data_IF_938127777701
#
_entry.id   IF_938127777701
#
_cell.length_a   1.000
_cell.length_b   1.000
_cell.length_c   1.000
_cell.angle_alpha   90.00
_cell.angle_beta   90.00
_cell.angle_gamma   90.00
#
_symmetry.space_group_name_H-M   'P 1'
#
loop_
_entity.id
_entity.type
_entity.pdbx_description
1 polymer ?
#
# COMPACT_ATOMS: atom_id res chain seq x y z
N UNK A 1 5.84 9.90 4.66
CA UNK A 1 7.33 8.55 5.14
C UNK A 1 7.68 8.07 3.94
N UNK A 2 9.01 7.68 4.02
CA UNK A 2 9.06 6.99 2.86
C UNK A 2 9.98 6.06 3.35
N UNK A 3 9.18 4.96 2.67
CA UNK A 3 9.43 3.54 2.00
C UNK A 3 11.17 3.73 1.57
N UNK A 4 11.72 2.02 1.44
CA UNK A 4 12.51 1.83 0.70
C UNK A 4 12.17 2.03 -0.60
N UNK A 5 12.50 2.27 -1.79
CA UNK A 5 12.10 2.72 -3.22
C UNK A 5 10.80 3.41 -3.16
N UNK A 6 10.30 4.20 -1.69
CA UNK A 6 9.65 5.18 -1.91
C UNK A 6 9.64 6.49 -2.27
N UNK A 7 8.91 7.66 -2.71
CA UNK A 7 9.12 8.64 -3.17
C UNK A 7 8.69 9.91 -2.43
N UNK A 8 8.64 11.11 -1.82
CA UNK A 8 7.80 11.52 -1.55
C UNK A 8 7.67 12.97 -2.18
N UNK A 9 6.29 13.47 -2.82
CA UNK A 9 6.52 14.25 -3.84
C UNK A 9 6.15 15.74 -2.91
N UNK A 10 7.12 16.79 -2.30
CA UNK A 10 6.88 18.38 -2.18
C UNK A 10 6.70 19.12 -2.81
N UNK A 11 5.54 19.83 -2.90
CA UNK A 11 5.56 21.49 -3.01
C UNK A 11 5.64 22.36 -2.24
N UNK A 12 6.10 23.42 -2.80
CA UNK A 12 5.45 24.86 -1.99
C UNK A 12 4.74 25.76 -3.56
N UNK A 13 4.72 27.15 -2.62
CA UNK A 13 4.07 28.24 -3.94
C UNK A 13 4.51 28.07 -4.84
N UNK A 14 3.54 27.71 -6.23
CA UNK A 14 4.05 28.20 -7.37
C UNK A 14 3.43 30.20 -7.69
N UNK A 15 4.63 30.20 -8.25
CA UNK A 15 4.51 31.61 -8.95
C UNK A 15 5.75 31.67 -10.45
N UNK A 16 5.27 32.16 -11.71
CA UNK A 16 5.98 32.29 -12.83
C UNK A 16 7.14 32.75 -12.85
N UNK A 17 7.26 33.86 -12.28
CA UNK A 17 8.53 34.41 -11.82
C UNK A 17 9.64 34.33 -11.20
N UNK A 18 9.26 33.00 -9.94
CA UNK A 18 9.61 32.60 -8.76
C UNK A 18 10.70 31.84 -8.95
N UNK A 19 11.92 31.76 -8.39
CA UNK A 19 13.01 30.97 -8.33
C UNK A 19 12.99 30.09 -7.05
N UNK A 20 13.23 28.86 -7.77
CA UNK A 20 13.25 27.47 -6.07
C UNK A 20 14.71 27.23 -5.62
N UNK A 21 14.81 26.96 -4.61
CA UNK A 21 16.29 26.33 -4.11
C UNK A 21 15.65 25.33 -2.98
N UNK A 22 15.85 24.38 -2.92
CA UNK A 22 15.59 23.35 -2.19
C UNK A 22 17.12 22.94 -1.45
N UNK A 23 17.22 22.73 -0.07
CA UNK A 23 17.84 22.02 1.28
C UNK A 23 17.38 20.88 1.54
N UNK A 24 18.30 20.17 1.90
CA UNK A 24 18.29 18.78 2.62
C UNK A 24 18.86 18.59 3.95
N UNK A 25 18.84 18.28 5.11
CA UNK A 25 19.93 18.63 6.16
C UNK A 25 20.52 19.91 5.89
N UNK A 26 20.32 20.55 5.57
CA UNK A 26 21.32 22.11 5.66
C UNK A 26 22.10 22.35 4.37
N UNK A 27 21.78 21.17 3.23
CA UNK A 27 22.72 21.50 2.41
C UNK A 27 21.83 21.44 0.87
N UNK A 28 22.19 22.45 0.17
CA UNK A 28 21.91 23.08 -0.89
C UNK A 28 21.44 21.50 -1.77
N UNK A 29 20.51 21.59 -2.18
CA UNK A 29 20.03 20.32 -3.64
C UNK A 29 20.46 21.31 -4.84
N UNK A 30 21.70 20.16 -5.62
CA UNK A 30 21.60 20.71 -7.26
C UNK A 30 20.26 20.17 -8.13
N UNK A 31 20.00 21.02 -8.68
CA UNK A 31 19.02 20.86 -9.83
C UNK A 31 17.33 21.05 -9.38
N UNK A 32 17.24 21.87 -8.51
CA UNK A 32 15.89 21.83 -8.25
C UNK A 32 15.31 23.54 -7.90
N UNK A 33 15.27 23.93 -9.08
CA UNK A 33 14.88 25.08 -9.50
C UNK A 33 13.67 25.39 -9.85
N UNK A 34 12.47 24.12 -9.57
CA UNK A 34 11.07 23.90 -9.78
C UNK A 34 10.46 24.18 -8.25
N UNK A 35 9.17 24.42 -8.59
CA UNK A 35 8.11 24.55 -7.02
C UNK A 35 7.83 23.18 -6.78
N UNK A 36 8.49 21.58 -7.34
CA UNK A 36 8.24 20.34 -6.96
C UNK A 36 9.17 19.90 -7.16
N UNK A 37 9.51 18.98 -6.05
CA UNK A 37 10.69 18.15 -5.99
C UNK A 37 10.57 16.52 -5.39
N UNK A 38 10.77 15.45 -5.82
CA UNK A 38 10.93 14.32 -4.71
C UNK A 38 11.71 13.93 -3.61
N UNK A 39 11.26 13.76 -2.42
CA UNK A 39 12.76 13.17 -1.50
C UNK A 39 12.53 12.16 -1.77
N UNK A 40 13.93 11.86 -1.65
CA UNK A 40 14.18 10.25 -1.71
C UNK A 40 14.86 9.62 -0.35
N UNK A 41 14.99 10.72 0.71
CA UNK A 41 15.79 10.45 1.83
C UNK A 41 14.66 10.80 3.15
N UNK A 42 14.84 10.38 4.10
CA UNK A 42 14.72 11.26 5.24
C UNK A 42 15.62 11.75 5.58
N UNK A 43 14.80 13.16 6.60
CA UNK A 43 15.72 13.86 7.13
C UNK A 43 14.78 15.48 6.96
N UNK A 44 15.73 16.67 6.65
CA UNK A 44 15.05 17.82 7.06
C UNK A 44 15.11 18.79 5.52
N UNK A 45 13.86 19.01 4.87
CA UNK A 45 13.38 19.80 4.02
C UNK A 45 13.18 21.04 3.87
N UNK A 46 13.87 21.78 2.92
CA UNK A 46 13.03 23.25 3.49
C UNK A 46 13.32 23.84 1.46
N UNK A 47 12.10 24.83 1.23
CA UNK A 47 12.70 25.84 0.05
C UNK A 47 12.80 27.02 0.43
N UNK A 48 13.76 27.69 -0.66
CA UNK A 48 14.41 29.12 -0.18
C UNK A 48 13.28 29.86 -2.08
N UNK A 49 12.09 30.39 -1.27
CA UNK A 49 11.48 31.03 -3.11
C UNK A 49 11.88 32.47 -3.22
N UNK A 50 12.72 32.62 -4.29
CA UNK A 50 13.00 33.91 -4.48
C UNK A 50 12.32 34.90 -6.00
N UNK A 51 11.70 36.12 -5.68
CA UNK A 51 10.87 36.80 -6.75
C UNK A 51 11.55 36.80 -7.44
N UNK A 52 11.22 37.63 -8.62
CA UNK A 52 12.23 37.82 -10.03
C UNK A 52 12.79 39.73 -9.65
N UNK A 53 12.48 40.08 -8.55
CA UNK A 53 12.15 41.96 -7.64
C UNK A 53 13.80 41.37 -6.94
N UNK A 54 13.94 40.14 -6.28
CA UNK A 54 14.86 39.77 -5.46
C UNK A 54 14.27 39.75 -4.17
N UNK A 55 13.01 39.88 -3.78
CA UNK A 55 12.83 39.05 -2.40
C UNK A 55 12.79 37.88 -2.06
N UNK A 56 13.52 37.32 -0.93
CA UNK A 56 13.37 35.57 -0.87
C UNK A 56 12.69 35.40 0.51
N UNK A 57 12.10 34.29 0.01
CA UNK A 57 10.94 33.66 1.29
C UNK A 57 11.40 32.28 1.86
N UNK A 58 12.03 31.90 2.56
CA UNK A 58 12.16 30.57 2.97
C UNK A 58 10.92 30.20 3.41
N UNK A 59 10.43 28.84 3.49
CA UNK A 59 9.44 27.89 3.34
C UNK A 59 9.80 27.25 5.25
N UNK A 60 8.57 26.65 5.78
CA UNK A 60 8.49 26.04 7.05
C UNK A 60 9.36 24.73 6.44
N UNK A 61 10.49 24.23 7.74
CA UNK A 61 10.60 22.80 7.66
C UNK A 61 9.89 21.62 7.75
N UNK A 62 9.85 21.01 6.80
CA UNK A 62 9.19 19.97 6.64
C UNK A 62 10.07 18.60 7.32
N UNK A 63 9.64 17.83 8.32
CA UNK A 63 10.30 16.46 8.80
C UNK A 63 10.10 15.54 8.01
N UNK A 64 11.02 14.50 7.32
CA UNK A 64 10.87 13.31 6.63
C UNK A 64 11.39 12.13 7.61
N UNK A 65 10.48 11.43 7.65
CA UNK A 65 10.50 10.54 8.38
C UNK A 65 11.00 8.99 7.48
N UNK A 66 11.95 8.51 8.08
CA UNK A 66 12.08 6.95 8.18
C UNK A 66 11.32 6.33 8.39
N UNK A 67 10.51 5.48 7.97
CA UNK A 67 9.62 4.42 8.46
C UNK A 67 10.21 3.50 8.50
N UNK A 68 11.26 2.62 9.44
CA UNK A 68 11.70 2.04 10.16
C UNK A 68 11.20 0.29 9.91
N UNK A 69 9.66 0.63 9.91
CA UNK A 69 9.10 -0.33 9.92
C UNK A 69 7.76 0.67 8.87
N UNK A 70 8.12 -0.10 6.87
CA UNK A 70 7.02 0.33 6.09
C UNK A 70 6.19 -1.29 6.72
N UNK A 71 4.92 -0.92 7.45
CA UNK A 71 3.95 -1.87 7.26
C UNK A 71 3.27 -1.91 5.79
N UNK A 72 3.59 -2.70 4.88
CA UNK A 72 2.98 -2.97 3.95
C UNK A 72 1.24 -3.14 4.34
N UNK A 73 0.93 -2.12 3.40
CA UNK A 73 -0.51 -1.20 4.17
C UNK A 73 -1.18 -1.89 4.86
N UNK A 74 -1.35 -1.47 6.17
CA UNK A 74 -2.72 -1.88 6.95
C UNK A 74 -4.03 -1.48 5.59
N UNK A 75 -4.38 -2.72 5.02
CA UNK A 75 -5.12 -2.29 4.39
C UNK A 75 -6.39 -1.43 4.90
N UNK A 76 -6.93 -0.25 4.26
CA UNK A 76 -8.31 0.69 4.66
C UNK A 76 -9.43 0.00 3.98
N UNK A 77 -9.56 -1.87 4.16
CA UNK A 77 -10.83 -2.52 4.29
C UNK A 77 -10.97 -2.59 5.88
N UNK A 78 -12.14 -2.66 6.43
CA UNK A 78 -12.40 -2.11 7.78
C UNK A 78 -13.21 -3.84 7.50
N UNK A 79 -12.07 -4.90 7.39
CA UNK A 79 -12.77 -6.36 7.36
C UNK A 79 -12.12 -7.49 7.66
N UNK A 80 -12.20 -8.52 8.58
CA UNK A 80 -11.51 -9.52 8.74
C UNK A 80 -11.72 -10.91 7.91
N UNK A 81 -10.47 -11.13 7.86
CA UNK A 81 -10.29 -12.56 6.52
C UNK A 81 -9.56 -13.41 7.63
N UNK A 82 -10.36 -14.84 7.48
CA UNK A 82 -10.22 -16.36 8.71
C UNK A 82 -9.89 -17.11 7.57
N UNK A 83 -8.99 -18.42 7.55
CA UNK A 83 -8.49 -19.57 7.34
C UNK A 83 -8.87 -21.10 8.37
N UNK A 84 -9.82 -21.75 8.15
CA UNK A 84 -9.62 -22.72 9.02
C UNK A 84 -9.97 -24.02 7.84
N UNK A 85 -9.44 -24.93 8.61
CA UNK A 85 -8.35 -24.93 9.61
C UNK A 85 -6.77 -24.59 8.76
N UNK A 86 -6.31 -23.65 9.54
CA UNK A 86 -4.77 -23.77 8.72
C UNK A 86 -3.45 -23.69 9.97
N UNK A 87 -2.81 -25.24 9.49
CA UNK A 87 -2.47 -25.50 8.38
C UNK A 87 -3.78 -26.49 7.93
N UNK A 88 -4.26 -26.69 6.91
CA UNK A 88 -4.88 -27.44 6.48
C UNK A 88 -4.47 -28.60 5.28
N UNK A 89 -4.56 -30.34 5.63
CA UNK A 89 -4.52 -31.43 5.48
C UNK A 89 -5.74 -31.96 4.01
N UNK A 90 -7.08 -31.07 4.27
CA UNK A 90 -8.13 -31.12 3.67
C UNK A 90 -8.52 -30.30 3.48
N UNK A 91 -10.30 -30.12 2.55
CA UNK A 91 -10.32 -28.55 2.12
C UNK A 91 -10.29 -27.82 3.14
N UNK A 92 -10.53 -26.62 3.21
CA UNK A 92 -10.76 -25.58 3.78
C UNK A 92 -11.57 -24.44 3.86
N UNK A 93 -11.82 -23.71 4.79
CA UNK A 93 -12.96 -22.93 4.89
C UNK A 93 -12.22 -21.45 5.32
N UNK A 94 -12.60 -20.72 3.74
CA UNK A 94 -12.47 -18.80 4.00
C UNK A 94 -13.63 -18.29 4.43
N UNK A 95 -13.63 -17.27 5.62
CA UNK A 95 -14.48 -16.47 6.00
C UNK A 95 -14.14 -15.37 5.82
N UNK A 96 -14.66 -14.50 5.20
CA UNK A 96 -14.61 -13.03 5.69
C UNK A 96 -15.98 -12.04 5.98
N UNK A 97 -15.63 -10.70 6.95
CA UNK A 97 -16.38 -10.24 7.22
C UNK A 97 -16.11 -8.36 6.91
N UNK A 98 -17.27 -7.53 6.34
CA UNK A 98 -16.58 -5.88 6.56
C UNK A 98 -17.63 -5.59 7.15
N UNK A 99 -16.86 -4.34 7.82
CA UNK A 99 -17.44 -3.39 8.10
C UNK A 99 -18.90 -2.94 7.51
N UNK A 100 -18.83 -2.59 6.00
CA UNK A 100 -19.92 -1.77 5.19
C UNK A 100 -21.05 -2.57 5.18
N UNK A 101 -20.87 -4.00 5.28
CA UNK A 101 -22.11 -4.79 5.66
C UNK A 101 -23.05 -4.48 3.76
N UNK A 102 -22.34 -4.60 3.17
CA UNK A 102 -22.28 -4.67 1.56
C UNK A 102 -22.59 -5.81 1.01
N UNK A 103 -23.86 -6.10 -0.17
CA UNK A 103 -23.84 -7.24 -1.18
C UNK A 103 -23.10 -6.79 -2.25
N UNK A 104 -21.79 -8.17 -2.31
CA UNK A 104 -21.13 -7.74 -3.82
C UNK A 104 -20.70 -9.24 -4.25
N UNK A 105 -19.91 -9.07 -5.60
CA UNK A 105 -19.12 -10.09 -5.84
C UNK A 105 -17.63 -10.13 -6.05
N UNK A 106 -16.98 -10.72 -5.27
CA UNK A 106 -15.72 -10.66 -5.46
C UNK A 106 -14.73 -12.06 -5.66
N UNK A 107 -13.76 -12.01 -6.39
CA UNK A 107 -12.82 -12.59 -7.12
C UNK A 107 -11.94 -13.10 -5.93
N UNK A 108 -11.94 -14.49 -5.92
CA UNK A 108 -11.00 -15.65 -4.79
C UNK A 108 -9.81 -16.06 -5.75
N UNK A 109 -8.76 -15.49 -5.52
CA UNK A 109 -7.55 -16.14 -6.01
C UNK A 109 -6.60 -16.91 -5.15
N UNK A 110 -5.84 -17.75 -5.58
CA UNK A 110 -4.78 -18.49 -4.47
C UNK A 110 -3.39 -18.32 -5.57
N UNK A 111 -2.58 -17.75 -4.41
CA UNK A 111 -0.92 -18.17 -5.32
C UNK A 111 -0.29 -19.20 -4.65
N UNK A 112 0.74 -19.59 -5.14
CA UNK A 112 1.68 -20.25 -4.66
C UNK A 112 3.09 -19.11 -4.30
N UNK A 113 3.71 -19.43 -3.69
CA UNK A 113 4.99 -18.93 -3.19
C UNK A 113 5.73 -18.19 -4.49
N UNK A 114 6.04 -18.64 -5.64
CA UNK A 114 6.45 -18.64 -6.99
C UNK A 114 5.38 -17.29 -7.69
N UNK A 115 4.25 -17.34 -7.04
CA UNK A 115 3.36 -15.65 -7.42
C UNK A 115 2.20 -16.63 -8.80
N UNK A 116 2.35 -17.97 -9.01
CA UNK A 116 1.55 -18.91 -10.06
C UNK A 116 -0.01 -19.18 -9.18
N UNK A 117 -0.82 -18.12 -9.93
CA UNK A 117 -2.23 -18.46 -9.72
C UNK A 117 -2.62 -19.79 -9.85
N UNK A 118 -3.18 -20.90 -8.62
CA UNK A 118 -3.51 -22.32 -8.85
C UNK A 118 -4.77 -22.34 -8.89
N UNK A 119 -5.41 -21.69 -8.03
CA UNK A 119 -7.16 -21.39 -7.91
C UNK A 119 -7.48 -20.22 -7.93
N UNK A 120 -8.84 -19.81 -8.89
CA UNK A 120 -9.09 -18.41 -8.87
C UNK A 120 -11.05 -18.98 -9.27
N UNK A 121 -11.58 -18.01 -8.41
CA UNK A 121 -13.21 -18.55 -8.34
C UNK A 121 -13.83 -16.94 -8.40
N UNK A 122 -15.25 -16.92 -8.76
CA UNK A 122 -15.72 -15.82 -8.14
C UNK A 122 -16.95 -16.50 -6.96
N UNK A 123 -17.34 -15.19 -5.91
CA UNK A 123 -18.26 -15.77 -4.87
C UNK A 123 -19.37 -14.38 -4.59
N UNK A 124 -20.29 -14.75 -4.28
CA UNK A 124 -20.79 -13.61 -3.69
C UNK A 124 -20.88 -13.33 -2.36
N UNK A 125 -20.53 -12.18 -2.30
CA UNK A 125 -20.61 -11.47 -0.32
C UNK A 125 -22.11 -11.08 -0.20
N UNK A 126 -22.50 -11.89 1.24
CA UNK A 126 -23.59 -11.36 1.58
C UNK A 126 -23.88 -10.72 2.50
N UNK A 127 -24.20 -9.26 2.79
CA UNK A 127 -24.02 -8.56 4.03
C UNK A 127 -22.90 -8.31 4.72
N UNK A 128 -21.98 -8.10 3.57
CA UNK A 128 -20.88 -8.19 4.00
C UNK A 128 -19.62 -9.33 4.61
N UNK A 129 -20.55 -10.56 4.21
CA UNK A 129 -19.98 -11.79 4.99
C UNK A 129 -20.22 -12.83 3.53
N UNK A 130 -18.89 -13.18 3.64
CA UNK A 130 -17.78 -14.29 2.71
C UNK A 130 -18.42 -15.74 3.42
N UNK A 131 -18.60 -16.39 2.63
CA UNK A 131 -18.67 -18.00 3.36
C UNK A 131 -17.91 -19.11 1.93
N UNK A 132 -16.56 -19.27 2.10
CA UNK A 132 -16.28 -20.27 0.68
C UNK A 132 -15.35 -21.95 1.17
N UNK A 133 -15.91 -22.61 0.87
CA UNK A 133 -15.10 -23.95 1.07
C UNK A 133 -14.18 -24.38 -0.09
N UNK A 134 -13.09 -24.46 -0.20
CA UNK A 134 -12.15 -24.97 -1.12
C UNK A 134 -11.63 -26.48 -1.12
N UNK A 135 -12.10 -26.52 -1.71
CA UNK A 135 -11.20 -27.96 -2.06
C UNK A 135 -9.84 -28.35 -2.34
N UNK A 136 -8.94 -28.66 -1.41
CA UNK A 136 -7.15 -28.24 -1.98
C UNK A 136 -6.73 -30.19 -2.22
N UNK A 137 -7.36 -31.08 -3.07
CA UNK A 137 -6.78 -32.39 -3.08
C UNK A 137 -5.54 -32.25 -3.87
N UNK A 138 -6.04 -31.27 -5.35
CA UNK A 138 -5.19 -31.19 -6.34
C UNK A 138 -4.15 -30.61 -6.27
N UNK A 139 -4.01 -29.53 -4.64
CA UNK A 139 -3.21 -28.88 -4.93
C UNK A 139 -1.70 -29.78 -3.88
N UNK A 140 -0.57 -29.12 -4.01
CA UNK A 140 0.72 -29.47 -3.60
C UNK A 140 0.67 -28.80 -1.90
N UNK A 141 1.35 -29.96 -0.93
CA UNK A 141 1.79 -29.25 -0.16
C UNK A 141 2.51 -27.61 0.02
N UNK A 142 2.39 -26.92 1.03
CA UNK A 142 3.26 -26.15 0.65
C UNK A 142 2.69 -24.64 1.18
N UNK A 143 3.09 -23.59 1.05
CA UNK A 143 2.56 -21.95 1.37
C UNK A 143 2.22 -21.62 0.28
N UNK A 144 0.57 -20.78 0.77
CA UNK A 144 0.05 -20.38 -0.51
C UNK A 144 -0.49 -18.78 0.07
N UNK A 145 -0.76 -17.82 -0.70
CA UNK A 145 -1.16 -16.47 -0.69
C UNK A 145 -2.88 -16.30 -1.17
N UNK A 146 -3.75 -16.59 -0.25
CA UNK A 146 -5.13 -16.43 -1.02
C UNK A 146 -5.40 -14.73 -1.00
N UNK A 147 -5.67 -14.08 -1.85
CA UNK A 147 -6.08 -13.10 -2.33
C UNK A 147 -7.52 -13.20 -2.44
N UNK A 148 -8.72 -12.37 -1.70
CA UNK A 148 -9.89 -11.57 -2.30
C UNK A 148 -10.10 -10.41 -2.54
N UNK A 149 -10.57 -10.16 -3.64
CA UNK A 149 -10.54 -8.51 -4.35
C UNK A 149 -12.17 -8.33 -4.38
N UNK A 150 -12.70 -7.33 -3.30
CA UNK A 150 -13.42 -7.00 -3.36
C UNK A 150 -14.09 -5.26 -3.84
N UNK A 151 -14.91 -5.44 -4.48
CA UNK A 151 -15.25 -4.00 -5.54
C UNK A 151 -14.49 -2.91 -4.85
N UNK A 152 -13.66 -2.29 -3.57
CA UNK A 152 -13.12 -1.28 -3.06
C UNK A 152 -11.67 -1.68 -2.27
N UNK A 153 -11.74 -3.15 -2.23
CA UNK A 153 -10.79 -3.53 -1.12
C UNK A 153 -10.17 -4.71 -2.28
N UNK A 154 -9.08 -4.77 -1.31
CA UNK A 154 -8.08 -5.90 -1.24
C UNK A 154 -7.94 -7.09 -0.24
N UNK A 155 -8.25 -7.85 0.21
CA UNK A 155 -7.75 -8.78 1.15
C UNK A 155 -6.92 -9.91 0.58
N UNK A 156 -5.74 -9.95 1.84
CA UNK A 156 -4.62 -10.95 1.65
C UNK A 156 -4.58 -12.13 2.60
N UNK A 157 -4.28 -13.17 2.52
CA UNK A 157 -4.15 -13.98 3.98
C UNK A 157 -3.35 -14.89 3.59
N UNK A 158 -2.48 -15.61 4.53
CA UNK A 158 -1.58 -16.59 4.26
C UNK A 158 -2.11 -18.39 4.77
N UNK A 159 -2.54 -19.00 3.91
CA UNK A 159 -2.60 -20.65 3.66
C UNK A 159 -1.72 -21.83 3.89
N UNK A 160 -1.60 -22.29 4.67
CA UNK A 160 -0.18 -23.41 5.22
C UNK A 160 -1.19 -24.59 4.55
N UNK A 161 -1.07 -25.81 3.39
CA UNK A 161 -1.38 -27.20 3.37
C UNK A 161 0.23 -28.04 3.59
N UNK A 162 -0.84 -29.17 3.90
CA UNK A 162 0.14 -29.85 4.85
C UNK A 162 -0.28 -31.53 3.32
#
# INVERSE_FOLDING_TARGET
DLCADDSLKLKVSYGADYSYQWYHDGIEMPFTDNYKMVALAAGYYWCTITTYYGCARTTDTLTVYNSGECRVGEFSGAGSISVYPNPATSDFTVTMETETHENSVVAVELFSLTGESVYVNVSEMIDGNLYLNINNYTLPAGIYTLKINASSSSYTTKVVLQ
#
